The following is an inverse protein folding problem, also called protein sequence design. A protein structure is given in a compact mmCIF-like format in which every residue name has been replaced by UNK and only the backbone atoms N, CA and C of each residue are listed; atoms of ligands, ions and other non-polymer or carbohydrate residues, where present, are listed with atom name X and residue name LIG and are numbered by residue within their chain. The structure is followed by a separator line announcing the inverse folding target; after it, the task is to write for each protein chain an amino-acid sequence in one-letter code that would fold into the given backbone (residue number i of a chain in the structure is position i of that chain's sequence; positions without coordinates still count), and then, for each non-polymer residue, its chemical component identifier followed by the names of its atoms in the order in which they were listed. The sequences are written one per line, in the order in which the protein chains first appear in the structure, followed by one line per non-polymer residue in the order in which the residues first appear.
data_IF_669742786553
#
_entry.id   IF_669742786553
#
_cell.length_a   1.000
_cell.length_b   1.000
_cell.length_c   1.000
_cell.angle_alpha   90.00
_cell.angle_beta   90.00
_cell.angle_gamma   90.00
#
_symmetry.space_group_name_H-M   'P 1'
#
loop_
_entity.id
_entity.type
_entity.pdbx_description
1 polymer ?
#
# COMPACT_ATOMS: atom_id res chain seq x y z
N UNK A 1 1.90 -6.59 13.92
CA UNK A 1 2.74 -5.39 13.16
C UNK A 1 4.19 -6.43 13.53
N UNK A 2 5.05 -6.47 14.25
CA UNK A 2 5.82 -6.97 14.55
C UNK A 2 5.76 -8.47 14.53
N UNK A 3 5.01 -9.18 14.81
CA UNK A 3 4.95 -10.97 14.79
C UNK A 3 5.27 -11.21 13.37
N UNK A 4 4.52 -10.21 12.39
CA UNK A 4 4.18 -10.13 10.60
C UNK A 4 6.02 -10.40 10.41
N UNK A 5 6.57 -9.40 10.54
CA UNK A 5 7.94 -9.30 10.17
C UNK A 5 8.88 -9.97 9.78
N UNK A 6 8.93 -10.64 12.03
CA UNK A 6 9.28 -11.67 12.09
C UNK A 6 9.46 -12.83 10.71
N UNK A 7 7.55 -12.93 10.84
CA UNK A 7 7.46 -13.90 9.63
C UNK A 7 8.14 -14.19 8.56
N UNK A 8 8.09 -12.61 7.57
CA UNK A 8 8.28 -12.41 6.57
C UNK A 8 9.55 -12.39 6.26
N UNK A 9 10.79 -12.16 7.21
CA UNK A 9 12.22 -12.24 7.37
C UNK A 9 12.63 -13.58 7.30
N UNK A 10 12.12 -14.64 8.56
CA UNK A 10 12.20 -15.92 8.52
C UNK A 10 12.18 -16.29 7.07
N UNK A 11 10.79 -16.36 6.48
CA UNK A 11 10.35 -17.13 5.61
C UNK A 11 11.05 -17.10 4.30
N UNK A 12 11.81 -15.58 4.26
CA UNK A 12 12.25 -15.09 2.95
C UNK A 12 13.42 -16.40 2.46
N UNK A 13 13.68 -17.26 3.12
CA UNK A 13 14.17 -18.30 2.74
C UNK A 13 13.53 -19.93 1.79
N UNK A 14 12.30 -19.61 2.49
CA UNK A 14 11.10 -20.68 1.92
C UNK A 14 10.63 -20.27 0.51
N UNK A 15 11.24 -19.52 -0.09
CA UNK A 15 10.47 -18.94 -1.78
C UNK A 15 11.55 -18.55 -2.95
N UNK A 16 11.32 -18.97 -3.93
CA UNK A 16 11.77 -18.53 -5.18
C UNK A 16 12.98 -17.74 -5.22
N UNK A 17 14.23 -17.34 -5.59
CA UNK A 17 14.89 -15.86 -5.76
C UNK A 17 13.85 -14.86 -6.18
N UNK A 18 13.45 -15.10 -7.23
CA UNK A 18 12.20 -14.18 -7.60
C UNK A 18 11.47 -13.15 -6.68
N UNK A 19 11.16 -14.12 -6.03
CA UNK A 19 9.95 -13.45 -4.89
C UNK A 19 10.95 -12.93 -3.66
N UNK A 20 11.68 -13.31 -3.01
CA UNK A 20 12.81 -13.07 -2.00
C UNK A 20 12.48 -11.23 -1.83
N UNK A 21 12.66 -10.51 -2.80
CA UNK A 21 12.50 -9.07 -2.55
C UNK A 21 11.08 -9.00 -2.28
N UNK A 22 10.01 -9.38 -2.68
CA UNK A 22 8.51 -9.38 -2.07
C UNK A 22 8.38 -9.87 -0.82
N UNK A 23 8.76 -10.58 -0.27
CA UNK A 23 8.96 -10.56 0.87
C UNK A 23 9.91 -9.93 1.83
N UNK A 24 11.07 -9.57 1.62
CA UNK A 24 11.24 -8.60 2.10
C UNK A 24 10.97 -6.88 2.40
N UNK A 25 10.58 -6.71 1.22
CA UNK A 25 9.41 -5.71 1.33
C UNK A 25 8.22 -5.32 2.09
N UNK A 26 7.88 -6.89 1.96
CA UNK A 26 6.88 -7.39 3.06
C UNK A 26 7.02 -6.85 4.66
N UNK A 27 8.36 -7.58 4.90
CA UNK A 27 9.11 -7.21 6.12
C UNK A 27 9.14 -5.66 6.50
N UNK A 28 9.66 -5.09 5.38
CA UNK A 28 9.85 -3.60 5.74
C UNK A 28 8.73 -2.77 5.35
N UNK A 29 7.56 -3.29 5.60
CA UNK A 29 6.43 -2.70 5.73
C UNK A 29 5.78 -2.75 7.07
N UNK A 30 5.60 -4.03 7.41
CA UNK A 30 5.46 -4.47 8.88
C UNK A 30 5.98 -3.93 9.85
N UNK A 31 7.77 -3.88 9.50
CA UNK A 31 8.60 -3.41 10.44
C UNK A 31 8.44 -2.03 10.74
N UNK A 32 8.55 -1.09 9.78
CA UNK A 32 7.82 0.24 9.83
C UNK A 32 6.54 0.72 10.61
N UNK A 33 5.50 -0.09 10.42
CA UNK A 33 4.39 -0.02 10.70
C UNK A 33 4.31 -0.42 12.19
N UNK A 34 4.98 -1.45 12.77
CA UNK A 34 5.30 -1.73 13.99
C UNK A 34 5.94 -0.76 14.72
N UNK A 35 7.13 -0.07 14.13
CA UNK A 35 7.61 0.84 14.84
C UNK A 35 6.74 2.27 15.29
N UNK A 36 6.02 2.58 14.18
CA UNK A 36 4.86 3.78 14.25
C UNK A 36 3.36 3.43 15.12
N UNK A 37 3.29 2.11 15.09
CA UNK A 37 1.91 2.22 15.63
C UNK A 37 2.56 1.64 17.53
N UNK A 38 3.71 1.46 17.67
CA UNK A 38 4.48 1.90 19.22
C UNK A 38 4.16 3.20 19.41
N UNK A 39 4.96 4.02 18.59
CA UNK A 39 4.71 5.55 18.85
C UNK A 39 3.32 6.04 18.91
N UNK A 40 2.36 5.87 18.32
CA UNK A 40 1.06 6.11 17.96
C UNK A 40 0.61 5.94 19.11
N UNK A 41 0.60 4.61 19.84
CA UNK A 41 0.05 4.30 20.95
C UNK A 41 0.29 5.07 22.20
N UNK A 42 1.61 5.00 22.44
CA UNK A 42 2.12 6.31 23.34
C UNK A 42 1.88 7.65 23.26
N UNK A 43 1.54 7.77 22.56
CA UNK A 43 1.13 9.15 21.99
C UNK A 43 -0.56 9.43 22.34
N UNK A 44 -1.24 8.36 22.31
CA UNK A 44 -2.87 8.53 22.24
C UNK A 44 -2.51 7.97 23.97
N UNK A 45 -1.91 7.51 24.09
CA UNK A 45 -2.29 7.00 26.14
C UNK A 45 -1.82 8.25 27.10
N UNK A 46 -0.59 9.29 25.99
CA UNK A 46 -0.38 10.32 26.95
C UNK A 46 -0.89 11.55 26.38
N UNK A 47 -1.36 11.28 24.98
CA UNK A 47 -2.14 13.32 24.48
C UNK A 47 -3.40 12.89 24.52
N UNK A 48 -4.13 11.77 24.48
CA UNK A 48 -5.70 11.32 24.39
C UNK A 48 -6.18 12.19 23.53
N UNK A 49 -5.56 11.74 22.73
CA UNK A 49 -5.66 12.84 20.78
C UNK A 49 -5.15 11.91 20.17
N UNK A 50 -6.01 11.66 18.64
CA UNK A 50 -5.84 11.11 17.62
C UNK A 50 -4.08 10.84 17.51
N UNK A 51 -3.47 10.23 16.53
CA UNK A 51 -2.34 10.24 16.51
C UNK A 51 -2.25 10.33 14.65
N UNK A 52 -3.33 11.60 14.48
CA UNK A 52 -3.37 11.44 12.75
C UNK A 52 -1.84 11.93 12.11
N UNK A 53 -0.88 12.67 12.88
CA UNK A 53 0.33 13.07 12.06
C UNK A 53 1.23 11.85 11.67
N UNK A 54 1.19 11.07 12.70
CA UNK A 54 2.00 9.97 12.66
C UNK A 54 1.87 8.51 11.74
N UNK A 55 0.39 8.97 11.54
CA UNK A 55 -0.62 7.60 10.83
C UNK A 55 0.08 8.26 9.65
N UNK A 56 0.01 9.39 8.69
CA UNK A 56 -0.16 9.62 7.59
C UNK A 56 1.60 9.59 7.29
N UNK A 57 2.63 9.97 8.37
CA UNK A 57 3.98 9.44 8.37
C UNK A 57 3.95 8.16 7.58
N UNK A 58 3.02 6.71 9.03
CA UNK A 58 3.90 5.58 8.37
C UNK A 58 2.99 5.64 7.16
N UNK A 59 1.75 5.98 6.81
CA UNK A 59 0.99 5.31 5.43
C UNK A 59 2.43 6.09 4.13
N UNK A 60 2.64 7.48 4.24
CA UNK A 60 3.51 8.05 3.55
C UNK A 60 4.89 7.06 3.07
N UNK A 61 4.72 6.34 4.11
CA UNK A 61 6.42 4.94 3.66
C UNK A 61 5.94 4.00 3.47
N UNK A 62 4.70 3.16 3.96
CA UNK A 62 4.57 1.84 3.93
C UNK A 62 3.42 1.74 2.27
N UNK A 63 2.80 2.96 1.95
CA UNK A 63 1.49 2.76 0.81
C UNK A 63 2.85 2.87 -0.51
N UNK A 64 3.66 3.46 -0.60
CA UNK A 64 4.29 3.18 -1.96
C UNK A 64 4.90 1.73 -1.80
N UNK A 65 5.53 1.30 -0.69
CA UNK A 65 6.17 -0.02 -0.73
C UNK A 65 5.00 -0.97 -0.85
N UNK A 66 3.95 -0.61 -0.72
CA UNK A 66 2.75 -1.85 -1.26
C UNK A 66 2.48 -1.92 -2.39
N UNK A 67 2.60 -0.29 -2.68
CA UNK A 67 2.83 -0.20 -4.29
C UNK A 67 4.16 -1.20 -5.35
N UNK A 68 5.19 -0.63 -4.82
CA UNK A 68 6.42 -1.52 -5.16
C UNK A 68 6.14 -3.08 -5.11
N UNK A 69 5.05 -3.50 -4.25
CA UNK A 69 4.98 -4.86 -4.49
C UNK A 69 4.14 -5.48 -5.36
N UNK A 70 3.09 -4.89 -6.00
CA UNK A 70 2.51 -5.02 -7.40
C UNK A 70 3.39 -4.83 -8.73
N UNK A 71 4.35 -4.20 -8.58
CA UNK A 71 5.59 -4.07 -9.90
C UNK A 71 6.47 -5.16 -9.25
N UNK A 72 7.07 -5.54 -8.59
CA UNK A 72 7.70 -6.69 -8.16
C UNK A 72 7.10 -7.97 -8.44
N UNK A 73 6.15 -8.06 -8.18
CA UNK A 73 5.08 -9.31 -8.51
C UNK A 73 5.04 -9.46 -10.22
N UNK A 74 4.74 -8.38 -11.08
CA UNK A 74 4.60 -8.44 -12.33
C UNK A 74 5.87 -7.99 -13.47
N UNK A 75 7.35 -7.60 -12.54
CA UNK A 75 8.21 -7.80 -13.08
C UNK A 75 9.12 -8.86 -13.76
N UNK A 76 8.70 -10.27 -13.54
CA UNK A 76 9.33 -11.20 -14.15
C UNK A 76 8.67 -11.29 -15.31
N UNK A 77 7.40 -10.55 -15.49
CA UNK A 77 6.24 -10.98 -16.89
C UNK A 77 6.26 -10.06 -17.15
N UNK A 78 7.62 -8.57 -17.18
CA UNK A 78 7.56 -7.66 -17.98
C UNK A 78 7.24 -6.03 -17.93
N UNK A 79 6.60 -5.82 -16.67
CA UNK A 79 6.55 -4.81 -16.04
C UNK A 79 7.01 -3.71 -15.79
N UNK A 80 7.21 -2.49 -16.45
CA UNK A 80 8.59 -1.47 -16.57
C UNK A 80 7.62 -0.80 -15.34
N UNK A 81 9.25 0.03 -14.73
CA UNK A 81 9.02 0.93 -13.32
C UNK A 81 7.92 2.31 -13.97
N UNK A 82 7.69 2.93 -15.15
CA UNK A 82 6.53 3.05 -14.87
C UNK A 82 5.17 3.06 -14.73
N UNK A 83 5.01 1.63 -14.44
CA UNK A 83 3.72 1.14 -14.01
C UNK A 83 3.77 1.84 -12.31
N UNK A 84 4.97 1.00 -11.65
CA UNK A 84 5.28 1.25 -9.98
C UNK A 84 5.09 2.56 -9.80
N UNK A 85 5.45 3.96 -10.89
CA UNK A 85 5.78 5.35 -10.36
C UNK A 85 3.71 6.10 -10.26
N UNK A 86 3.46 5.12 -11.92
CA UNK A 86 2.14 5.80 -11.88
C UNK A 86 1.18 5.23 -10.90
N UNK A 87 1.42 4.14 -9.73
CA UNK A 87 0.56 3.46 -8.89
C UNK A 87 1.16 4.76 -7.75
N UNK A 88 2.36 4.75 -7.32
CA UNK A 88 3.03 5.28 -6.36
C UNK A 88 2.16 7.33 -6.19
N UNK A 89 2.08 7.75 -7.84
CA UNK A 89 1.38 8.92 -8.34
C UNK A 89 -0.02 8.78 -7.61
N UNK A 90 -0.88 8.26 -8.10
CA UNK A 90 -1.94 7.94 -7.38
C UNK A 90 -2.14 7.58 -5.55
N UNK A 91 -1.69 7.11 -4.91
CA UNK A 91 -1.34 7.07 -3.57
C UNK A 91 -0.53 8.01 -3.15
N UNK A 92 0.47 9.30 -3.43
CA UNK A 92 0.98 10.28 -3.25
C UNK A 92 -0.79 11.17 -3.76
N UNK A 93 -1.34 11.18 -4.31
CA UNK A 93 -2.51 12.30 -4.64
C UNK A 93 -3.10 11.73 -3.48
N UNK A 94 -3.94 10.16 -3.28
CA UNK A 94 -4.67 10.22 -2.08
C UNK A 94 -4.35 10.04 -0.53
N UNK A 95 -2.55 10.38 -0.40
CA UNK A 95 -2.53 11.00 0.78
C UNK A 95 -2.63 12.16 0.91
N UNK A 96 -1.86 12.76 0.47
CA UNK A 96 -1.77 14.23 0.39
C UNK A 96 -2.95 14.92 0.75
N UNK A 97 -3.79 14.71 -0.18
CA UNK A 97 -5.46 14.93 -0.10
C UNK A 97 -6.45 14.62 1.21
N UNK A 98 -5.75 13.68 1.37
CA UNK A 98 -6.68 12.89 2.75
C UNK A 98 -6.17 13.52 4.40
N UNK A 99 -4.29 13.99 3.47
CA UNK A 99 -3.91 14.76 4.78
C UNK A 99 -4.26 16.24 4.98
N UNK A 100 -4.18 17.06 4.32
CA UNK A 100 -5.02 18.15 4.24
C UNK A 100 -6.53 18.43 4.42
N UNK A 101 -7.78 17.45 4.13
CA UNK A 101 -8.70 17.55 4.59
C UNK A 101 -8.81 17.44 5.93
N UNK A 102 -7.97 16.10 6.51
CA UNK A 102 -8.23 15.85 8.01
C UNK A 102 -7.19 16.38 9.06
N UNK A 103 -6.11 17.19 8.54
CA UNK A 103 -5.36 18.25 9.42
C UNK A 103 -5.66 19.14 9.21
N UNK A 104 -5.72 19.90 7.98
CA UNK A 104 -5.59 21.40 7.89
C UNK A 104 -6.59 22.05 7.36
N UNK A 105 -7.67 21.41 7.15
CA UNK A 105 -8.69 22.32 6.23
C UNK A 105 -10.13 21.35 6.44
N UNK A 106 -10.58 21.24 7.83
CA UNK A 106 -11.93 20.76 8.54
C UNK A 106 -13.04 21.25 7.38
N UNK A 107 -13.12 22.63 7.38
CA UNK A 107 -14.52 22.68 6.48
C UNK A 107 -14.21 22.48 5.33
N UNK A 108 -13.50 21.92 4.99
CA UNK A 108 -13.54 21.23 3.19
C UNK A 108 -13.05 20.35 3.03
N UNK A 109 -12.67 19.32 4.64
CA UNK A 109 -12.73 18.05 4.69
C UNK A 109 -13.65 16.93 3.22
N UNK A 110 -14.68 17.39 3.21
CA UNK A 110 -15.37 16.52 2.39
C UNK A 110 -15.10 16.60 0.43
N UNK A 111 -14.35 17.83 0.51
CA UNK A 111 -13.98 18.41 -0.76
C UNK A 111 -12.27 17.73 -0.98
N UNK A 112 -11.52 17.66 0.34
CA UNK A 112 -10.36 17.01 -0.13
C UNK A 112 -10.58 15.41 0.13
N UNK A 113 -11.23 15.10 1.02
CA UNK A 113 -11.92 13.25 1.24
C UNK A 113 -12.35 12.91 -1.34
N UNK A 114 -13.06 13.85 -1.26
CA UNK A 114 -13.35 13.06 -2.37
C UNK A 114 -11.99 13.02 -3.74
N UNK A 115 -11.31 14.37 -3.06
CA UNK A 115 -9.78 14.26 -4.07
C UNK A 115 -9.04 13.13 -3.75
N UNK A 116 -9.02 12.66 -2.59
CA UNK A 116 -8.25 11.70 -1.99
C UNK A 116 -8.83 10.35 -2.92
N UNK A 117 -10.12 10.18 -2.78
CA UNK A 117 -10.68 9.03 -3.22
C UNK A 117 -10.37 8.83 -4.94
N UNK A 118 -10.30 10.33 -5.70
CA UNK A 118 -9.60 10.20 -6.99
C UNK A 118 -8.44 8.83 -6.69
N UNK A 119 -7.62 9.46 -6.24
CA UNK A 119 -6.17 8.44 -5.73
C UNK A 119 -6.38 7.41 -5.72
N UNK A 120 -7.44 6.89 -4.61
CA UNK A 120 -7.96 5.67 -4.42
C UNK A 120 -8.44 4.45 -5.72
N UNK A 121 -9.96 5.23 -6.22
CA UNK A 121 -10.25 4.85 -7.25
C UNK A 121 -9.17 4.72 -9.18
N UNK A 122 -7.68 5.47 -9.02
CA UNK A 122 -7.22 5.34 -9.70
C UNK A 122 -6.42 3.52 -9.36
N UNK A 123 -5.54 3.70 -8.37
CA UNK A 123 -5.22 2.25 -7.74
C UNK A 123 -5.72 1.39 -8.33
N UNK A 124 -7.70 1.20 -7.80
CA UNK A 124 -8.66 0.19 -7.97
C UNK A 124 -8.34 0.22 -9.09
N UNK A 125 -8.82 0.93 -10.34
CA UNK A 125 -9.04 1.02 -11.65
C UNK A 125 -7.56 0.24 -11.92
N UNK A 126 -6.65 0.36 -12.14
CA UNK A 126 -5.44 -0.19 -12.13
C UNK A 126 -5.22 -1.74 -11.99
N UNK A 127 -5.61 -2.09 -10.77
CA UNK A 127 -5.71 -3.21 -10.31
C UNK A 127 -6.67 -3.87 -10.57
N UNK A 128 -8.00 -3.29 -10.80
CA UNK A 128 -9.21 -4.37 -11.56
C UNK A 128 -9.26 -4.43 -13.24
N UNK A 129 -8.74 -2.98 -13.70
CA UNK A 129 -8.99 -3.46 -15.68
C UNK A 129 -8.03 -2.95 -15.96
N UNK A 130 -6.77 -2.22 -15.36
CA UNK A 130 -6.12 -1.16 -16.26
C UNK A 130 -4.76 -2.34 -16.00
N UNK A 131 -3.63 -1.91 -16.28
CA UNK A 131 -2.71 -2.27 -16.92
C UNK A 131 -2.05 -3.41 -15.63
N UNK A 132 -1.90 -3.01 -14.48
CA UNK A 132 -2.00 -4.22 -13.47
C UNK A 132 -2.62 -5.47 -13.83
N UNK A 133 -4.22 -5.45 -14.16
CA UNK A 133 -4.58 -6.52 -14.44
C UNK A 133 -4.58 -7.33 -15.70
N UNK A 134 -4.91 -6.21 -16.98
CA UNK A 134 -4.04 -7.01 -18.30
C UNK A 134 -2.87 -7.80 -18.07
N UNK A 135 -1.61 -7.13 -17.58
CA UNK A 135 -0.51 -8.05 -17.27
C UNK A 135 -0.63 -9.19 -16.47
N UNK A 136 -1.40 -9.29 -15.56
CA UNK A 136 -1.12 -10.32 -14.88
C UNK A 136 -2.16 -11.53 -15.33
N UNK A 137 -3.30 -11.50 -16.44
CA UNK A 137 -3.89 -11.91 -17.48
C UNK A 137 -3.14 -12.56 -18.43
N UNK A 138 -2.48 -11.48 -19.29
CA UNK A 138 -1.60 -11.91 -19.93
C UNK A 138 0.21 -13.02 -19.90
N UNK A 139 -0.26 -13.05 -18.78
CA UNK A 139 1.20 -13.31 -17.83
C UNK A 139 0.71 -15.01 -18.52
N UNK A 140 -0.51 -15.46 -18.51
CA UNK A 140 -0.87 -17.17 -18.38
C UNK A 140 -0.46 -17.90 -16.95
N UNK A 141 -0.01 -17.34 -15.75
CA UNK A 141 0.30 -17.43 -14.95
C UNK A 141 -0.82 -17.62 -13.88
N UNK A 142 -1.65 -18.71 -13.24
CA UNK A 142 -2.86 -19.15 -12.47
C UNK A 142 -2.22 -18.28 -11.03
N UNK A 143 -0.76 -18.59 -10.66
CA UNK A 143 -0.61 -18.23 -9.35
C UNK A 143 -0.58 -16.57 -9.47
N UNK A 144 0.36 -16.42 -10.13
CA UNK A 144 0.32 -14.12 -10.61
C UNK A 144 -1.24 -13.79 -10.12
N UNK A 145 -1.84 -14.55 -11.08
CA UNK A 145 -3.23 -14.26 -11.34
C UNK A 145 -4.52 -14.22 -10.10
N UNK A 146 -3.99 -14.98 -9.13
CA UNK A 146 -3.99 -15.52 -7.99
C UNK A 146 -3.96 -14.13 -7.08
N UNK A 147 -2.52 -14.00 -6.95
CA UNK A 147 -1.70 -13.25 -6.54
C UNK A 147 -2.17 -11.77 -6.70
N UNK A 148 -2.33 -11.40 -7.73
CA UNK A 148 -2.83 -9.67 -8.29
C UNK A 148 -4.04 -10.01 -7.96
N UNK A 149 -5.23 -10.42 -7.85
CA UNK A 149 -6.38 -11.07 -7.27
C UNK A 149 -6.33 -10.59 -5.83
N UNK A 150 -5.91 -11.25 -5.00
CA UNK A 150 -5.64 -11.24 -3.57
C UNK A 150 -5.20 -10.02 -3.34
N UNK A 151 -4.18 -8.85 -4.07
CA UNK A 151 -3.72 -7.98 -3.57
C UNK A 151 -4.94 -6.59 -4.19
N UNK A 152 -6.07 -6.91 -5.34
CA UNK A 152 -6.86 -6.33 -5.70
C UNK A 152 -7.91 -6.01 -4.34
N UNK A 153 -8.20 -7.00 -4.15
CA UNK A 153 -9.47 -7.24 -3.49
C UNK A 153 -8.55 -6.72 -1.86
N UNK A 154 -7.54 -6.70 -1.63
CA UNK A 154 -6.99 -5.97 -0.18
C UNK A 154 -7.45 -4.25 -0.67
N UNK A 155 -6.77 -3.89 -1.86
CA UNK A 155 -7.21 -2.36 -1.89
C UNK A 155 -8.56 -2.17 -2.26
N UNK A 156 -9.43 -2.76 -2.60
CA UNK A 156 -10.72 -2.60 -3.06
C UNK A 156 -11.60 -2.61 -1.34
N UNK A 157 -11.56 -4.06 -0.99
CA UNK A 157 -12.40 -3.97 -0.30
C UNK A 157 -11.18 -3.66 1.79
N UNK A 158 -10.21 -4.01 1.64
CA UNK A 158 -9.51 -3.55 3.12
C UNK A 158 -9.07 -1.82 3.14
N UNK A 159 -9.10 -1.51 1.82
CA UNK A 159 -8.71 -0.18 1.88
C UNK A 159 -9.56 0.89 2.18
N UNK A 160 -11.11 0.34 1.29
CA UNK A 160 -12.66 1.16 1.72
C UNK A 160 -12.61 1.21 3.63
N UNK A 161 -12.54 0.98 4.19
CA UNK A 161 -12.53 1.03 5.64
C UNK A 161 -11.69 2.51 6.25
N UNK A 162 -10.59 3.08 5.16
CA UNK A 162 -10.09 4.04 5.44
C UNK A 162 -11.03 5.31 4.67
#
# INVERSE_FOLDING_TARGET
MLAATAFFFFERSQVDGKWKTSLLVSGLITMIAAAHYYYMRDYYLTAGMSPTQFRYIDWTLTVPLMRVEFFLLLRPYGAKQSLMWKMIGYSVLMLVAGYIGEAFAATAAIMWGFISTLGWAGIVYEATMGSVASMAKDSGDAHLQRAIGLLRNFVLVGWAIY
#
